data_IF_326757434253
#
_entry.id   IF_326757434253
#
_cell.length_a   1.000
_cell.length_b   1.000
_cell.length_c   1.000
_cell.angle_alpha   90.00
_cell.angle_beta   90.00
_cell.angle_gamma   90.00
#
_symmetry.space_group_name_H-M   'P 1'
#
loop_
_entity.id
_entity.type
_entity.pdbx_description
1 polymer ?
#
# COMPACT_ATOMS: atom_id res chain seq x y z
N UNK A 1 -10.92 4.35 -23.87
CA UNK A 1 -11.36 4.92 -23.58
C UNK A 1 -10.51 6.15 -22.10
N UNK A 2 -9.96 7.16 -21.43
CA UNK A 2 -9.76 7.31 -20.71
C UNK A 2 -10.56 7.12 -19.21
N UNK A 3 -11.30 6.97 -19.03
CA UNK A 3 -12.48 6.89 -18.43
C UNK A 3 -12.17 5.66 -17.91
N UNK A 4 -12.41 4.54 -18.87
CA UNK A 4 -12.34 3.22 -18.75
C UNK A 4 -10.86 2.86 -17.72
N UNK A 5 -9.59 3.26 -17.94
CA UNK A 5 -8.58 3.53 -17.41
C UNK A 5 -8.37 3.78 -15.90
N UNK A 6 -9.23 4.86 -16.08
CA UNK A 6 -9.26 5.78 -14.63
C UNK A 6 -10.40 4.27 -13.76
N UNK A 7 -11.58 4.22 -14.23
CA UNK A 7 -12.44 3.21 -13.33
C UNK A 7 -11.30 1.94 -13.30
N UNK A 8 -10.82 1.53 -14.09
CA UNK A 8 -10.23 0.16 -13.75
C UNK A 8 -9.38 0.08 -13.04
N UNK A 9 -8.26 1.68 -13.07
CA UNK A 9 -7.22 1.28 -11.74
C UNK A 9 -7.73 1.94 -10.32
N UNK A 10 -8.71 2.46 -10.27
CA UNK A 10 -9.84 2.70 -9.14
C UNK A 10 -9.87 1.48 -8.06
N UNK A 11 -10.78 0.42 -8.96
CA UNK A 11 -10.82 -0.15 -8.69
C UNK A 11 -10.28 -1.36 -8.27
N UNK A 12 -9.06 -1.67 -9.15
CA UNK A 12 -7.65 -2.29 -8.49
C UNK A 12 -7.50 -1.76 -7.13
N UNK A 13 -7.18 -0.32 -7.19
CA UNK A 13 -6.35 -0.03 -5.93
C UNK A 13 -7.16 -0.25 -5.00
N UNK A 14 -8.46 -0.22 -4.69
CA UNK A 14 -9.42 -0.33 -4.28
C UNK A 14 -9.42 -1.69 -3.22
N UNK A 15 -9.60 -2.91 -4.52
CA UNK A 15 -9.48 -3.83 -4.08
C UNK A 15 -7.92 -4.47 -3.36
N UNK A 16 -7.32 -4.04 -3.98
CA UNK A 16 -5.43 -3.65 -3.16
C UNK A 16 -5.57 -3.49 -2.03
N UNK A 17 -6.46 -2.55 -1.82
CA UNK A 17 -6.13 -1.88 0.00
C UNK A 17 -7.19 -2.62 0.59
N UNK A 18 -8.48 -3.02 0.00
CA UNK A 18 -9.18 -3.98 1.33
C UNK A 18 -8.35 -5.43 0.98
N UNK A 19 -7.61 -6.15 0.33
CA UNK A 19 -7.22 -7.07 0.36
C UNK A 19 -5.78 -7.32 1.53
N UNK A 20 -4.88 -6.00 1.26
CA UNK A 20 -4.12 -5.88 2.22
C UNK A 20 -4.51 -4.99 3.47
N UNK A 21 -5.47 -4.76 3.75
CA UNK A 21 -6.15 -4.27 4.65
C UNK A 21 -6.63 -5.49 5.66
N UNK A 22 -7.44 -6.28 4.74
CA UNK A 22 -7.59 -7.82 5.28
C UNK A 22 -6.72 -8.37 6.02
N UNK A 23 -5.83 -8.92 4.93
CA UNK A 23 -4.94 -9.85 5.34
C UNK A 23 -3.78 -9.09 6.28
N UNK A 24 -3.48 -7.99 6.55
CA UNK A 24 -2.74 -7.73 7.30
C UNK A 24 -3.39 -7.31 8.87
N UNK A 25 -4.61 -6.88 8.78
CA UNK A 25 -5.47 -6.89 10.02
C UNK A 25 -5.44 -8.63 10.27
N UNK A 26 -5.63 -9.79 9.70
CA UNK A 26 -5.82 -10.66 10.42
C UNK A 26 -4.88 -11.33 11.00
N UNK A 27 -3.22 -11.17 9.80
CA UNK A 27 -1.96 -11.26 10.62
C UNK A 27 -2.10 -10.77 12.14
N UNK A 28 -2.26 -9.34 12.37
CA UNK A 28 -2.25 -8.78 13.29
C UNK A 28 -3.28 -9.50 14.38
N UNK A 29 -4.18 -9.82 14.10
CA UNK A 29 -4.95 -10.30 14.83
C UNK A 29 -4.94 -11.91 15.38
N UNK A 30 -4.28 -12.56 14.44
CA UNK A 30 -3.98 -13.99 15.08
C UNK A 30 -2.61 -13.94 15.57
N UNK A 31 -1.74 -12.85 15.39
CA UNK A 31 -0.83 -12.58 16.07
C UNK A 31 -1.17 -12.21 17.54
N UNK A 32 -2.05 -11.17 17.69
CA UNK A 32 -2.46 -10.82 18.85
C UNK A 32 -3.17 -11.91 19.69
N UNK A 33 -3.68 -12.80 18.84
CA UNK A 33 -4.59 -14.50 19.27
C UNK A 33 -3.42 -15.05 20.13
N UNK A 34 -2.59 -15.45 19.35
CA UNK A 34 -0.93 -16.13 19.62
C UNK A 34 -0.14 -15.37 20.74
N UNK A 35 -0.41 -14.51 20.42
CA UNK A 35 0.97 -13.44 21.27
C UNK A 35 0.26 -13.36 22.94
N UNK A 36 -0.51 -13.89 23.36
CA UNK A 36 -0.74 -14.13 24.82
C UNK A 36 0.43 -15.05 25.07
N UNK A 37 0.87 -16.07 24.19
CA UNK A 37 2.18 -16.56 25.19
C UNK A 37 3.44 -16.38 24.54
N UNK A 38 3.65 -15.98 23.58
CA UNK A 38 5.56 -15.49 23.47
C UNK A 38 5.42 -14.62 22.77
N UNK A 39 6.61 -13.27 23.46
CA UNK A 39 7.27 -12.26 22.58
C UNK A 39 8.34 -12.82 22.16
N UNK A 40 8.14 -12.57 20.71
CA UNK A 40 9.40 -13.15 20.04
C UNK A 40 9.81 -12.15 18.73
N UNK A 41 11.05 -12.04 18.13
CA UNK A 41 11.39 -11.36 17.35
C UNK A 41 10.57 -11.12 15.67
N UNK A 42 10.33 -12.39 15.66
CA UNK A 42 9.42 -13.03 14.50
C UNK A 42 8.15 -11.87 14.66
N UNK A 43 7.63 -11.36 15.57
CA UNK A 43 6.25 -10.72 15.49
C UNK A 43 6.39 -9.11 15.49
N UNK A 44 7.62 -8.72 15.56
CA UNK A 44 7.85 -7.52 15.12
C UNK A 44 8.21 -7.36 13.66
N UNK A 45 8.95 -9.00 12.89
CA UNK A 45 9.53 -8.91 11.76
C UNK A 45 7.57 -8.64 10.57
N UNK A 46 6.98 -9.67 11.17
CA UNK A 46 5.75 -9.91 10.49
C UNK A 46 5.27 -8.23 10.69
N UNK A 47 5.23 -7.76 11.73
CA UNK A 47 4.33 -6.21 12.04
C UNK A 47 4.95 -5.13 10.37
N UNK A 48 6.21 -5.36 10.85
CA UNK A 48 6.68 -4.37 9.71
C UNK A 48 6.36 -5.30 8.53
N UNK A 49 6.45 -6.39 8.20
CA UNK A 49 6.28 -6.35 6.77
C UNK A 49 4.42 -5.89 6.63
N UNK A 50 3.63 -6.10 7.62
CA UNK A 50 2.52 -5.89 7.28
C UNK A 50 2.48 -3.85 6.74
N UNK A 51 3.24 -3.17 7.27
CA UNK A 51 3.54 -1.85 7.22
C UNK A 51 4.16 -1.33 6.43
N UNK A 52 5.05 -2.04 5.82
CA UNK A 52 5.91 -1.43 4.17
C UNK A 52 4.29 -2.26 3.59
N UNK A 53 3.64 -2.97 3.51
CA UNK A 53 2.62 -3.40 1.95
C UNK A 53 1.28 -2.27 2.54
N UNK A 54 1.31 -1.54 3.56
CA UNK A 54 0.80 -0.49 3.54
C UNK A 54 0.93 0.82 2.83
N UNK A 55 1.88 0.81 3.31
CA UNK A 55 2.90 2.21 2.60
C UNK A 55 2.97 1.78 1.04
N UNK A 56 3.08 0.57 0.53
CA UNK A 56 3.41 0.56 -0.78
C UNK A 56 1.47 0.32 -1.60
N UNK A 57 0.71 -0.20 -1.18
CA UNK A 57 -0.76 0.28 -1.36
C UNK A 57 -1.07 1.62 -0.96
N UNK A 58 -0.42 2.47 -0.17
CA UNK A 58 -0.99 4.13 -0.46
C UNK A 58 -0.04 4.97 -1.51
N UNK A 59 0.84 4.28 -2.03
CA UNK A 59 1.41 5.18 -3.07
C UNK A 59 0.85 4.36 -4.44
N UNK A 60 0.36 3.47 -4.66
CA UNK A 60 -0.81 3.41 -6.32
C UNK A 60 -1.63 4.15 -5.96
N UNK A 61 -2.59 4.42 -5.48
CA UNK A 61 -3.29 5.76 -6.25
C UNK A 61 -2.88 7.32 -6.36
N UNK A 62 -1.68 7.39 -6.19
CA UNK A 62 -0.95 8.64 -6.80
C UNK A 62 -0.26 8.27 -8.51
N UNK A 63 0.03 7.06 -8.28
CA UNK A 63 0.26 6.52 -10.08
C UNK A 63 -0.05 6.48 -10.74
N UNK A 64 -2.07 6.20 -10.19
CA UNK A 64 -2.83 6.25 -11.25
C UNK A 64 -3.26 7.19 -11.82
N UNK A 65 -3.02 8.69 -10.79
CA UNK A 65 -3.64 10.03 -11.29
C UNK A 65 -2.52 10.22 -11.82
N UNK A 66 -1.46 10.27 -12.12
CA UNK A 66 -0.40 10.42 -12.66
C UNK A 66 -0.69 10.07 -13.90
N UNK A 67 -0.58 8.80 -14.14
CA UNK A 67 -0.71 7.95 -15.37
C UNK A 67 -2.00 8.29 -16.27
N UNK A 68 -3.02 8.92 -15.58
CA UNK A 68 -4.65 9.10 -15.64
C UNK A 68 -5.22 10.87 -16.31
N UNK A 69 -3.37 11.30 -16.27
CA UNK A 69 -3.58 13.26 -16.38
C UNK A 69 -2.12 13.06 -17.51
N UNK A 70 -1.82 12.35 -17.58
CA UNK A 70 -1.05 12.17 -19.16
C UNK A 70 0.14 12.54 -18.67
N UNK A 71 1.12 11.69 -17.52
CA UNK A 71 2.39 12.11 -16.70
C UNK A 71 2.51 13.66 -16.15
N UNK A 72 0.96 13.84 -15.89
CA UNK A 72 1.74 15.25 -14.97
C UNK A 72 1.15 14.67 -13.95
N UNK A 73 2.23 15.28 -12.55
CA UNK A 73 2.21 15.12 -11.45
C UNK A 73 1.56 16.38 -10.50
N UNK A 74 0.36 16.30 -10.08
CA UNK A 74 -0.90 17.46 -9.86
C UNK A 74 -0.53 17.52 -8.07
N UNK A 75 0.24 16.31 -7.67
CA UNK A 75 0.59 16.31 -5.92
C UNK A 75 1.57 17.14 -5.34
N UNK A 76 2.42 17.94 -6.62
CA UNK A 76 3.59 18.57 -5.96
C UNK A 76 4.79 18.08 -5.80
N UNK A 77 6.09 18.39 -5.64
CA UNK A 77 7.26 17.93 -5.77
C UNK A 77 7.71 17.38 -4.61
N UNK A 78 7.23 17.25 -2.93
CA UNK A 78 7.52 16.67 -2.19
C UNK A 78 6.88 15.06 -2.11
N UNK A 79 5.44 15.37 -2.80
CA UNK A 79 5.07 13.93 -2.91
C UNK A 79 5.33 12.95 -3.98
N UNK A 80 5.28 13.53 -5.19
CA UNK A 80 6.92 12.78 -5.72
C UNK A 80 7.72 12.40 -5.54
N UNK A 81 8.73 12.81 -4.96
CA UNK A 81 9.91 12.29 -4.77
C UNK A 81 10.06 11.29 -3.42
N UNK A 82 8.60 11.65 -2.31
CA UNK A 82 8.38 10.50 -1.73
C UNK A 82 7.51 9.50 -2.16
N UNK A 83 6.76 8.98 -2.57
CA UNK A 83 6.20 8.13 -3.98
C UNK A 83 7.36 7.25 -4.86
N UNK A 84 8.64 8.17 -5.59
CA UNK A 84 9.31 7.62 -5.83
C UNK A 84 10.15 6.65 -5.08
N UNK A 85 10.34 7.47 -4.04
CA UNK A 85 11.63 6.71 -3.22
C UNK A 85 10.82 5.57 -2.19
N UNK A 86 9.52 5.75 -1.93
CA UNK A 86 8.73 4.58 -1.22
C UNK A 86 8.59 3.53 -2.43
N UNK A 87 8.15 3.94 -3.69
CA UNK A 87 8.26 2.51 -4.87
C UNK A 87 9.64 1.94 -4.86
N UNK A 88 10.65 2.95 -4.97
CA UNK A 88 12.13 2.40 -5.34
C UNK A 88 12.57 1.35 -4.13
N UNK A 89 12.58 1.92 -2.45
CA UNK A 89 12.62 1.14 -1.48
C UNK A 89 11.51 -0.24 -1.46
N UNK A 90 10.45 -0.62 -2.03
CA UNK A 90 9.26 -1.51 -2.30
C UNK A 90 9.69 -2.45 -3.11
N UNK A 91 10.85 -2.14 -4.20
CA UNK A 91 11.18 -2.95 -5.77
C UNK A 91 12.36 -3.48 -5.05
#
# INVERSE_FOLDING_TARGET
GAAVVRITISVIYSLVCALGLVGNLLVLYLMKSKQMWRKSSINLFVTGLAVTDFQFVLTLPFWAVENALDFTWPFGKAMCKIVSYMTAMNM
#
